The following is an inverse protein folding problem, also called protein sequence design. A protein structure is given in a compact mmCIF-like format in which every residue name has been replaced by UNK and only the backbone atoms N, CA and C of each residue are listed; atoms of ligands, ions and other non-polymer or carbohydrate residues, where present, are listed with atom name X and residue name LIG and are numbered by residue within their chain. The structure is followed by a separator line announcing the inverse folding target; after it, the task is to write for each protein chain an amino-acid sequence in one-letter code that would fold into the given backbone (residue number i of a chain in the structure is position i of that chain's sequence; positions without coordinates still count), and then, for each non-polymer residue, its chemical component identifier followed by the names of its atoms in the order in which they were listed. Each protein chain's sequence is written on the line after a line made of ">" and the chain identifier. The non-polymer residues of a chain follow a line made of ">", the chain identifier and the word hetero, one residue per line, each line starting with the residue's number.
data_IF_722508742117
#
_entry.id   IF_722508742117
#
_cell.length_a   1.000
_cell.length_b   1.000
_cell.length_c   1.000
_cell.angle_alpha   90.00
_cell.angle_beta   90.00
_cell.angle_gamma   90.00
#
_symmetry.space_group_name_H-M   'P 1'
#
loop_
_entity.id
_entity.type
_entity.pdbx_description
1 polymer ?
#
# COMPACT_ATOMS: atom_id res chain seq x y z
N UNK A 1 -22.10 19.88 -25.03
CA UNK A 1 -20.41 20.44 -25.05
C UNK A 1 -20.58 20.76 -26.20
N UNK A 2 -20.03 22.11 -26.64
CA UNK A 2 -19.16 22.50 -27.94
C UNK A 2 -18.53 21.88 -28.46
N UNK A 3 -17.66 20.91 -27.78
CA UNK A 3 -16.20 20.11 -28.25
C UNK A 3 -14.97 21.43 -28.40
N UNK A 4 -15.25 22.56 -27.88
CA UNK A 4 -14.17 23.76 -27.66
C UNK A 4 -12.99 23.31 -26.59
N UNK A 5 -13.43 22.82 -25.50
CA UNK A 5 -12.13 22.45 -24.35
C UNK A 5 -11.28 21.85 -24.68
N UNK A 6 -9.82 22.44 -24.85
CA UNK A 6 -8.44 21.33 -24.53
C UNK A 6 -8.04 21.41 -23.48
N UNK A 7 -7.89 19.89 -23.11
CA UNK A 7 -7.34 19.49 -21.94
C UNK A 7 -5.69 20.26 -21.91
N UNK A 8 -5.20 20.49 -20.90
CA UNK A 8 -3.83 20.72 -20.73
C UNK A 8 -2.53 19.83 -20.65
N UNK A 9 -1.72 19.83 -20.97
CA UNK A 9 -0.51 19.22 -20.95
C UNK A 9 -0.39 18.47 -18.98
N UNK A 10 0.19 17.59 -18.70
CA UNK A 10 0.53 17.21 -17.24
C UNK A 10 1.69 17.72 -16.71
N UNK A 11 1.74 17.86 -15.89
CA UNK A 11 3.00 18.43 -15.25
C UNK A 11 3.60 16.92 -14.52
N UNK A 12 5.00 16.89 -14.81
CA UNK A 12 5.90 15.40 -14.70
C UNK A 12 6.00 15.83 -13.36
N UNK A 13 6.02 14.78 -12.24
CA UNK A 13 6.73 14.50 -10.59
C UNK A 13 6.63 13.90 -10.48
N UNK A 14 8.53 13.03 -10.38
CA UNK A 14 8.77 11.61 -10.10
C UNK A 14 9.18 11.80 -8.48
N UNK A 15 8.03 10.57 -8.12
CA UNK A 15 8.48 9.85 -6.57
C UNK A 15 9.69 8.58 -6.58
N UNK A 16 10.63 9.14 -6.03
CA UNK A 16 11.72 7.99 -5.27
C UNK A 16 10.86 6.53 -4.86
N UNK A 17 11.24 5.38 -5.69
CA UNK A 17 10.78 4.27 -5.27
C UNK A 17 11.70 3.69 -3.69
N UNK A 18 11.69 2.85 -3.41
CA UNK A 18 12.06 2.18 -2.30
C UNK A 18 13.48 1.45 -2.80
N UNK A 19 13.17 0.97 -4.00
CA UNK A 19 14.60 0.33 -5.48
C UNK A 19 15.40 0.99 -5.75
N UNK A 20 14.64 2.57 -5.39
CA UNK A 20 15.95 3.76 -6.20
C UNK A 20 15.34 3.86 -7.66
N UNK A 21 14.35 2.86 -7.99
CA UNK A 21 13.38 3.82 -8.88
C UNK A 21 12.72 4.96 -9.13
N UNK A 22 12.32 5.52 -10.27
CA UNK A 22 11.17 6.35 -9.76
C UNK A 22 9.51 6.07 -10.16
N UNK A 23 8.90 6.61 -9.84
CA UNK A 23 7.83 6.39 -9.93
C UNK A 23 7.33 8.56 -11.32
N UNK A 24 6.56 7.74 -12.07
CA UNK A 24 6.01 9.60 -12.97
C UNK A 24 4.71 9.46 -12.50
N UNK A 25 4.45 10.56 -11.81
CA UNK A 25 2.96 11.35 -11.56
C UNK A 25 2.74 12.12 -12.69
N UNK A 26 1.67 12.05 -13.49
CA UNK A 26 1.23 13.45 -14.66
C UNK A 26 0.31 14.20 -13.62
N UNK A 27 0.48 15.45 -13.16
CA UNK A 27 -0.52 16.21 -12.26
C UNK A 27 -1.68 17.04 -13.25
N UNK A 28 -2.42 17.09 -13.52
CA UNK A 28 -3.08 18.17 -14.10
C UNK A 28 -3.37 19.23 -13.66
N UNK A 29 -3.79 19.87 -14.03
CA UNK A 29 -4.06 21.39 -13.38
C UNK A 29 -5.48 21.53 -12.90
N UNK A 30 -5.98 22.61 -11.93
CA UNK A 30 -7.17 22.43 -10.96
C UNK A 30 -8.23 22.77 -11.92
N UNK A 31 -7.88 22.83 -13.23
CA UNK A 31 -9.08 23.07 -14.01
C UNK A 31 -9.47 21.44 -14.20
N UNK A 32 -8.46 21.01 -15.09
CA UNK A 32 -8.25 19.52 -15.66
C UNK A 32 -8.99 18.77 -14.84
N UNK A 33 -8.71 19.17 -13.12
CA UNK A 33 -8.62 18.05 -12.15
C UNK A 33 -10.39 17.88 -11.64
N UNK A 34 -10.88 19.26 -11.62
CA UNK A 34 -12.05 19.51 -11.48
C UNK A 34 -13.22 19.03 -12.58
N UNK A 35 -12.85 19.43 -13.83
CA UNK A 35 -13.48 18.56 -14.67
C UNK A 35 -13.51 16.83 -14.77
N UNK A 36 -12.38 16.45 -14.53
CA UNK A 36 -12.19 15.17 -14.60
C UNK A 36 -13.32 14.41 -13.17
N UNK A 37 -13.02 15.27 -12.32
CA UNK A 37 -13.88 14.64 -11.52
C UNK A 37 -15.55 14.39 -11.31
N UNK A 38 -15.73 15.68 -12.03
CA UNK A 38 -17.16 16.04 -12.34
C UNK A 38 -17.57 14.58 -13.53
N UNK A 39 -16.28 14.47 -14.17
CA UNK A 39 -17.32 13.50 -15.00
C UNK A 39 -16.74 11.88 -14.52
N UNK A 40 -15.89 11.92 -13.43
CA UNK A 40 -15.62 10.44 -12.51
C UNK A 40 -17.21 10.21 -11.79
N UNK A 41 -17.74 11.36 -11.30
CA UNK A 41 -18.72 11.25 -10.72
C UNK A 41 -20.10 11.12 -11.06
N UNK A 42 -19.99 11.11 -12.48
CA UNK A 42 -21.79 10.49 -13.36
C UNK A 42 -21.22 9.41 -14.28
N UNK A 43 -19.51 9.11 -14.46
CA UNK A 43 -19.46 7.93 -15.29
C UNK A 43 -19.65 6.95 -13.98
N UNK A 44 -19.08 7.15 -12.89
CA UNK A 44 -18.56 5.96 -12.02
C UNK A 44 -20.07 5.38 -11.74
N UNK A 45 -20.45 5.69 -11.04
CA UNK A 45 -22.03 5.16 -10.70
C UNK A 45 -23.05 3.89 -12.10
N UNK A 46 -22.51 4.46 -13.20
CA UNK A 46 -23.21 3.90 -14.37
C UNK A 46 -22.38 2.84 -14.78
N UNK A 47 -20.73 2.92 -14.41
CA UNK A 47 -19.97 1.81 -15.08
C UNK A 47 -19.70 0.98 -13.66
N UNK A 48 -19.15 1.48 -12.75
CA UNK A 48 -18.75 0.26 -11.47
C UNK A 48 -19.82 -0.87 -10.92
N UNK A 49 -20.88 -1.02 -11.00
CA UNK A 49 -21.52 -1.84 -11.50
C UNK A 49 -21.19 -2.93 -12.66
N UNK A 50 -20.99 -2.71 -13.90
CA UNK A 50 -20.92 -3.68 -14.63
C UNK A 50 -18.77 -4.40 -14.87
N UNK A 51 -18.12 -4.09 -13.26
CA UNK A 51 -17.51 -4.84 -13.45
C UNK A 51 -17.45 -6.05 -12.28
N UNK A 52 -16.28 -6.69 -12.51
CA UNK A 52 -16.27 -8.04 -12.03
C UNK A 52 -16.14 -7.72 -10.55
N UNK A 53 -16.99 -9.35 -9.75
CA UNK A 53 -17.44 -8.91 -8.06
C UNK A 53 -15.93 -9.06 -7.14
N UNK A 54 -15.37 -9.53 -8.88
CA UNK A 54 -13.50 -10.13 -7.71
C UNK A 54 -12.64 -9.30 -8.04
N UNK A 55 -13.02 -7.91 -9.08
CA UNK A 55 -12.13 -6.22 -9.12
C UNK A 55 -12.86 -5.70 -7.68
N UNK A 56 -11.75 -5.49 -6.85
CA UNK A 56 -11.53 -4.26 -5.84
C UNK A 56 -11.07 -3.02 -5.78
N UNK A 57 -9.90 -2.83 -6.34
CA UNK A 57 -9.68 -1.54 -6.49
C UNK A 57 -10.21 -0.65 -7.10
N UNK A 58 -9.74 0.30 -6.80
CA UNK A 58 -10.49 2.01 -7.04
C UNK A 58 -11.75 1.80 -7.33
N UNK A 59 -12.32 0.91 -6.64
CA UNK A 59 -14.26 1.05 -6.85
C UNK A 59 -14.86 1.39 -4.95
N UNK A 60 -15.73 2.26 -5.37
CA UNK A 60 -16.86 2.51 -3.96
C UNK A 60 -17.42 1.44 -3.31
N UNK A 61 -17.31 1.13 -1.72
CA UNK A 61 -17.53 0.48 -0.82
C UNK A 61 -16.15 -0.68 -0.75
N UNK A 62 -15.53 -0.81 -1.95
CA UNK A 62 -14.51 -2.41 -2.11
C UNK A 62 -13.03 -1.55 -1.50
N UNK A 63 -12.19 -2.45 -0.86
CA UNK A 63 -11.38 -2.18 0.57
C UNK A 63 -10.22 -3.41 -0.16
N UNK A 64 -8.94 -2.73 0.25
CA UNK A 64 -7.88 -3.79 0.00
C UNK A 64 -7.80 -5.06 0.78
N UNK A 65 -8.84 -4.64 1.96
CA UNK A 65 -9.02 -5.63 3.19
C UNK A 65 -10.33 -6.97 2.15
N UNK A 66 -11.02 -6.56 1.49
CA UNK A 66 -11.90 -7.43 1.01
C UNK A 66 -11.18 -8.82 0.12
N UNK A 67 -10.56 -8.11 -0.82
CA UNK A 67 -9.27 -8.79 -1.50
C UNK A 67 -8.75 -9.55 -1.04
N UNK A 68 -8.11 -9.19 0.00
CA UNK A 68 -7.42 -10.07 1.17
C UNK A 68 -8.03 -11.49 1.47
N UNK A 69 -9.25 -10.85 2.06
CA UNK A 69 -10.11 -11.87 2.34
C UNK A 69 -10.71 -12.90 1.52
N UNK A 70 -11.12 -12.49 -0.05
CA UNK A 70 -11.20 -13.60 -0.64
C UNK A 70 -10.03 -14.26 -1.06
N UNK A 71 -9.15 -13.73 -1.16
CA UNK A 71 -7.78 -14.36 -1.22
C UNK A 71 -7.83 -15.68 -0.60
N UNK A 72 -8.01 -15.21 1.20
CA UNK A 72 -8.05 -16.69 1.88
C UNK A 72 -8.85 -17.47 1.94
N UNK A 73 -10.30 -16.88 1.47
CA UNK A 73 -10.94 -17.92 1.50
C UNK A 73 -10.70 -18.89 0.28
N UNK A 74 -10.30 -18.50 -0.45
CA UNK A 74 -10.17 -19.56 -1.95
C UNK A 74 -9.03 -20.20 -2.07
N UNK A 75 -8.03 -20.14 -0.63
CA UNK A 75 -7.09 -21.04 -0.14
C UNK A 75 -7.38 -22.19 0.33
N UNK A 76 -8.35 -21.59 1.64
CA UNK A 76 -9.03 -22.58 2.59
C UNK A 76 -10.40 -23.53 1.70
N UNK A 77 -10.65 -23.04 0.50
CA UNK A 77 -11.06 -24.07 -0.64
C UNK A 77 -10.19 -24.95 -1.22
N UNK A 78 -8.99 -25.09 -0.88
CA UNK A 78 -7.92 -25.94 -1.52
C UNK A 78 -7.43 -25.50 -2.76
N UNK A 79 -7.21 -23.78 -2.93
CA UNK A 79 -6.73 -23.04 -4.01
C UNK A 79 -5.50 -23.05 -3.80
N UNK A 80 -4.11 -24.07 -3.19
CA UNK A 80 -3.27 -23.26 -2.73
C UNK A 80 -2.08 -23.21 -3.48
N UNK A 81 -2.20 -22.98 -4.62
CA UNK A 81 -1.19 -22.14 -5.93
C UNK A 81 -1.68 -21.12 -6.14
N UNK A 82 -1.08 -19.77 -6.42
CA UNK A 82 -1.23 -18.52 -6.66
C UNK A 82 -0.35 -18.14 -8.03
N UNK A 83 -1.27 -17.45 -9.17
CA UNK A 83 -0.67 -17.29 -10.34
C UNK A 83 -0.90 -15.59 -9.75
N UNK A 84 0.41 -15.04 -9.78
CA UNK A 84 0.45 -13.60 -9.13
C UNK A 84 1.21 -13.39 -10.56
N UNK A 85 0.81 -11.98 -10.68
CA UNK A 85 0.51 -10.97 -12.38
C UNK A 85 1.30 -9.46 -11.46
N UNK A 86 1.97 -9.08 -11.76
CA UNK A 86 2.63 -7.49 -12.35
C UNK A 86 2.64 -7.47 -13.61
N UNK A 87 1.66 -6.24 -13.48
CA UNK A 87 2.42 -5.22 -15.29
C UNK A 87 2.96 -4.65 -14.77
N UNK A 88 4.17 -4.66 -16.25
CA UNK A 88 4.90 -3.61 -16.36
C UNK A 88 4.54 -1.97 -16.96
N UNK A 89 4.86 -1.33 -16.13
CA UNK A 89 4.52 0.26 -16.20
C UNK A 89 2.93 0.31 -16.80
N UNK A 90 1.99 -0.72 -15.85
CA UNK A 90 0.75 -0.11 -16.63
C UNK A 90 0.29 1.01 -17.16
N UNK A 91 0.51 1.99 -16.32
CA UNK A 91 -0.63 3.26 -16.74
C UNK A 91 0.29 4.29 -17.92
N UNK A 92 1.74 3.64 -17.80
CA UNK A 92 2.60 4.20 -19.03
C UNK A 92 2.30 3.14 -20.67
N UNK A 93 1.57 2.36 -20.16
CA UNK A 93 1.24 1.50 -21.63
C UNK A 93 -0.52 1.34 -21.98
N UNK A 94 -1.33 2.19 -21.21
CA UNK A 94 -2.12 2.34 -21.78
C UNK A 94 -2.76 2.23 -23.19
N UNK A 95 -3.09 1.54 -24.31
CA UNK A 95 -3.55 2.00 -25.43
C UNK A 95 -4.50 2.40 -25.71
N UNK A 96 -4.55 4.00 -26.00
CA UNK A 96 -5.71 4.95 -26.34
C UNK A 96 -7.19 4.37 -26.92
N UNK A 97 -6.51 3.62 -28.08
CA UNK A 97 -7.57 3.30 -29.05
C UNK A 97 -8.40 1.83 -28.63
N UNK A 98 -7.84 1.27 -27.68
CA UNK A 98 -8.20 -0.05 -27.09
C UNK A 98 -9.56 0.27 -26.04
N UNK A 99 -8.95 0.97 -25.24
CA UNK A 99 -9.11 1.93 -23.84
C UNK A 99 -10.68 2.67 -24.42
N UNK A 100 -10.45 3.47 -25.29
CA UNK A 100 -11.51 4.35 -25.96
C UNK A 100 -12.65 3.27 -26.73
N UNK A 101 -12.41 2.29 -27.42
CA UNK A 101 -13.54 1.01 -27.87
C UNK A 101 -13.92 0.29 -26.64
N UNK A 102 -13.32 0.34 -25.18
CA UNK A 102 -13.83 -0.69 -24.40
C UNK A 102 -15.22 0.59 -23.76
N UNK A 103 -14.58 1.81 -23.36
CA UNK A 103 -15.36 2.73 -22.73
C UNK A 103 -16.78 3.16 -24.03
N UNK A 104 -16.48 3.22 -24.71
CA UNK A 104 -17.57 3.20 -25.69
C UNK A 104 -18.51 2.43 -25.57
N UNK A 105 -18.27 0.77 -25.32
CA UNK A 105 -19.27 -0.31 -25.17
C UNK A 105 -20.25 0.22 -24.24
N UNK A 106 -19.92 0.74 -23.09
CA UNK A 106 -20.34 1.29 -21.71
C UNK A 106 -21.05 2.43 -21.81
N UNK A 107 -20.35 3.59 -23.18
CA UNK A 107 -20.75 5.07 -22.56
C UNK A 107 -21.19 5.23 -24.25
N UNK A 108 -22.62 5.66 -24.37
CA UNK A 108 -23.27 6.38 -25.94
C UNK A 108 -22.69 7.70 -25.92
N UNK A 109 -22.18 8.76 -25.07
CA UNK A 109 -22.48 10.39 -25.42
C UNK A 109 -20.87 10.12 -25.79
N UNK A 110 -20.94 10.76 -27.25
CA UNK A 110 -20.04 11.19 -28.23
C UNK A 110 -19.07 12.14 -27.37
N UNK A 111 -19.26 13.25 -26.71
CA UNK A 111 -19.15 14.13 -26.48
C UNK A 111 -17.90 14.24 -24.99
N UNK A 112 -18.60 13.36 -24.61
CA UNK A 112 -18.11 12.11 -23.42
C UNK A 112 -16.76 11.68 -23.69
N UNK A 113 -16.71 10.82 -24.60
CA UNK A 113 -15.71 9.99 -25.33
C UNK A 113 -14.78 10.74 -26.01
N UNK A 114 -14.90 11.87 -27.02
CA UNK A 114 -13.95 12.91 -27.39
C UNK A 114 -13.42 13.86 -25.82
N UNK A 115 -14.25 13.77 -24.77
CA UNK A 115 -13.07 14.79 -24.13
C UNK A 115 -12.45 13.76 -22.83
N UNK A 116 -12.76 12.39 -22.78
CA UNK A 116 -11.92 11.47 -22.52
C UNK A 116 -10.91 10.98 -23.14
N UNK A 117 -11.09 11.40 -24.64
CA UNK A 117 -9.65 10.69 -25.40
C UNK A 117 -9.04 12.36 -25.39
N UNK A 118 -9.62 13.41 -25.43
CA UNK A 118 -8.41 14.80 -24.93
C UNK A 118 -7.39 14.38 -24.04
N UNK A 119 -8.24 13.93 -22.85
CA UNK A 119 -7.40 13.50 -21.67
C UNK A 119 -6.47 12.78 -21.57
N UNK A 120 -6.65 11.55 -22.68
CA UNK A 120 -5.76 10.94 -23.06
C UNK A 120 -4.33 10.93 -23.74
N UNK A 121 -4.88 12.47 -24.81
CA UNK A 121 -3.78 12.74 -25.64
C UNK A 121 -3.28 14.02 -24.93
N UNK A 122 -3.54 14.81 -23.86
CA UNK A 122 -3.26 16.03 -23.30
C UNK A 122 -1.55 15.07 -22.78
N UNK A 123 -0.76 16.25 -23.56
CA UNK A 123 0.97 16.14 -23.31
C UNK A 123 1.34 15.82 -22.15
N UNK A 124 2.58 15.58 -21.76
CA UNK A 124 3.34 16.13 -20.36
C UNK A 124 4.18 17.22 -20.25
N UNK A 125 3.94 18.09 -19.83
CA UNK A 125 5.23 19.01 -19.31
C UNK A 125 6.19 18.55 -18.54
N UNK A 126 7.67 18.61 -19.02
CA UNK A 126 8.89 17.93 -18.20
C UNK A 126 9.85 19.64 -18.32
N UNK A 127 10.46 20.57 -17.75
CA UNK A 127 10.92 20.99 -17.67
C UNK A 127 10.72 22.21 -18.63
N UNK A 128 9.52 22.53 -18.68
CA UNK A 128 8.97 23.41 -19.57
C UNK A 128 8.69 23.29 -21.47
N UNK A 129 9.11 21.82 -21.73
CA UNK A 129 8.84 21.12 -22.56
C UNK A 129 7.50 20.42 -22.79
N UNK A 130 6.82 20.45 -23.71
CA UNK A 130 5.64 19.75 -23.95
C UNK A 130 5.65 18.65 -24.71
N UNK A 131 5.78 17.15 -24.57
CA UNK A 131 6.09 16.23 -25.58
C UNK A 131 4.54 15.65 -25.42
N UNK A 132 4.39 15.15 -26.48
CA UNK A 132 2.90 14.44 -27.16
C UNK A 132 3.03 13.36 -26.26
N UNK A 133 1.69 12.80 -26.44
CA UNK A 133 1.83 11.08 -25.57
C UNK A 133 0.78 10.29 -26.65
N UNK A 134 1.28 9.50 -27.33
CA UNK A 134 0.65 8.42 -28.02
C UNK A 134 0.01 7.02 -27.01
N UNK A 135 0.46 6.88 -25.66
CA UNK A 135 0.02 5.94 -25.12
C UNK A 135 0.24 6.09 -23.76
N UNK A 136 -0.58 5.32 -22.87
CA UNK A 136 -0.68 5.45 -21.31
C UNK A 136 -1.34 6.90 -21.04
N UNK A 137 -1.93 6.42 -19.80
CA UNK A 137 -2.82 7.71 -18.79
C UNK A 137 -2.15 8.27 -17.80
N UNK A 138 -1.94 9.26 -17.57
CA UNK A 138 -1.59 10.01 -16.44
C UNK A 138 -1.33 9.54 -15.04
N UNK A 139 -0.58 9.30 -14.34
CA UNK A 139 -0.86 8.46 -12.84
C UNK A 139 -1.31 9.69 -12.27
N UNK A 140 -2.52 10.34 -11.60
CA UNK A 140 -2.35 11.30 -10.67
C UNK A 140 -3.83 12.06 -11.04
N UNK A 141 -4.47 11.38 -12.36
CA UNK A 141 -5.75 12.23 -12.78
C UNK A 141 -6.77 11.46 -11.89
N UNK A 142 -7.82 12.04 -11.93
CA UNK A 142 -9.20 11.39 -11.15
C UNK A 142 -9.52 10.74 -11.83
N UNK A 143 -10.03 10.37 -12.98
CA UNK A 143 -10.37 9.69 -13.67
C UNK A 143 -9.56 8.60 -14.17
N UNK A 144 -7.91 8.28 -14.11
CA UNK A 144 -7.25 7.52 -14.34
C UNK A 144 -7.68 6.12 -13.59
N UNK A 145 -7.93 5.55 -12.25
CA UNK A 145 -8.20 4.67 -11.53
C UNK A 145 -9.76 3.82 -12.58
N UNK A 146 -10.53 4.68 -13.08
CA UNK A 146 -12.05 4.03 -13.45
C UNK A 146 -11.44 3.73 -14.53
N UNK A 147 -10.97 4.56 -15.83
CA UNK A 147 -10.79 4.25 -16.90
C UNK A 147 -9.46 2.88 -16.96
N UNK A 148 -8.54 2.67 -16.09
CA UNK A 148 -7.91 1.49 -15.85
C UNK A 148 -8.65 0.13 -15.39
N UNK A 149 -9.76 -0.03 -14.84
CA UNK A 149 -10.40 -0.98 -14.17
C UNK A 149 -11.55 -1.13 -15.57
N UNK A 150 -12.12 -0.02 -16.47
CA UNK A 150 -12.75 -0.12 -17.92
C UNK A 150 -11.65 -0.92 -18.84
N UNK A 151 -10.18 -1.16 -18.95
CA UNK A 151 -9.37 -1.92 -19.25
C UNK A 151 -8.73 -3.27 -19.33
N UNK A 152 -9.26 -3.62 -17.78
CA UNK A 152 -8.82 -4.54 -17.02
C UNK A 152 -9.83 -5.26 -16.95
N UNK A 153 -11.40 -4.98 -16.62
CA UNK A 153 -12.50 -5.48 -16.76
C UNK A 153 -12.32 -6.81 -18.13
N UNK A 154 -12.27 -6.36 -19.02
CA UNK A 154 -12.00 -7.81 -20.20
C UNK A 154 -11.16 -8.87 -19.42
N UNK A 155 -10.21 -8.42 -18.84
CA UNK A 155 -9.52 -10.12 -18.81
C UNK A 155 -9.70 -10.44 -16.99
N UNK A 156 -10.69 -9.97 -16.20
CA UNK A 156 -11.70 -10.18 -15.49
C UNK A 156 -12.83 -11.03 -15.86
N UNK A 157 -13.66 -10.62 -17.26
CA UNK A 157 -14.74 -11.23 -17.41
C UNK A 157 -14.10 -12.90 -18.17
N UNK A 158 -12.60 -12.79 -18.45
CA UNK A 158 -12.56 -14.02 -18.97
C UNK A 158 -12.38 -15.08 -17.91
N UNK A 159 -11.66 -14.57 -16.89
CA UNK A 159 -11.15 -15.19 -15.62
C UNK A 159 -12.37 -15.49 -14.98
N UNK A 160 -13.75 -14.86 -14.77
CA UNK A 160 -15.05 -15.52 -14.28
C UNK A 160 -15.58 -16.03 -15.38
N UNK A 161 -15.89 -16.28 -16.61
CA UNK A 161 -16.18 -17.23 -17.60
C UNK A 161 -15.63 -18.32 -17.64
N UNK A 162 -14.62 -18.49 -17.50
CA UNK A 162 -13.93 -19.87 -17.12
C UNK A 162 -13.85 -20.22 -15.78
N UNK A 163 -14.45 -19.69 -14.88
CA UNK A 163 -14.69 -20.24 -13.69
C UNK A 163 -13.61 -19.90 -12.63
N UNK A 164 -12.66 -19.39 -12.89
CA UNK A 164 -11.27 -18.83 -12.03
C UNK A 164 -11.59 -18.27 -10.91
N UNK A 165 -10.68 -18.47 -9.85
CA UNK A 165 -10.90 -17.73 -8.73
C UNK A 165 -10.09 -16.59 -8.36
N UNK A 166 -10.37 -15.33 -8.58
CA UNK A 166 -9.62 -14.53 -8.51
C UNK A 166 -9.30 -13.71 -7.56
N UNK A 167 -8.43 -12.48 -7.66
CA UNK A 167 -8.47 -11.45 -6.94
C UNK A 167 -7.68 -10.19 -7.12
N UNK A 168 -8.51 -8.74 -8.50
CA UNK A 168 -7.78 -7.83 -8.36
C UNK A 168 -7.15 -6.72 -7.71
N UNK A 169 -6.99 -6.12 -7.49
CA UNK A 169 -6.70 -4.58 -6.65
C UNK A 169 -5.41 -3.75 -7.60
N UNK A 170 -5.85 -2.94 -8.24
CA UNK A 170 -5.91 -2.40 -9.32
C UNK A 170 -4.96 -2.99 -10.28
N UNK A 171 -4.14 -3.22 -10.85
CA UNK A 171 -3.27 -3.77 -11.78
C UNK A 171 -2.62 -4.88 -11.15
N UNK A 172 -2.47 -5.39 -9.64
CA UNK A 172 -2.12 -6.34 -9.18
C UNK A 172 -3.28 -7.18 -9.36
N UNK A 173 -2.91 -8.65 -10.06
CA UNK A 173 -4.19 -10.09 -10.02
C UNK A 173 -3.41 -11.11 -9.32
N UNK A 174 -4.06 -12.00 -8.45
CA UNK A 174 -3.84 -13.09 -8.07
C UNK A 174 -5.08 -14.21 -8.00
N UNK A 175 -4.66 -15.24 -9.69
CA UNK A 175 -5.52 -16.04 -9.64
C UNK A 175 -5.24 -16.92 -8.89
N UNK A 176 -6.34 -18.13 -8.35
CA UNK A 176 -5.78 -18.99 -7.20
C UNK A 176 -6.14 -20.09 -7.70
N UNK A 177 -5.52 -21.34 -7.69
CA UNK A 177 -5.31 -23.03 -8.37
C UNK A 177 -5.25 -23.72 -7.70
N UNK A 178 -5.45 -24.98 -7.91
CA UNK A 178 -5.50 -25.77 -7.07
C UNK A 178 -3.95 -27.08 -7.33
N UNK A 179 -3.19 -26.36 -8.65
CA UNK A 179 -2.06 -27.41 -9.21
C UNK A 179 -1.41 -26.60 -9.92
N UNK A 180 -0.02 -26.70 -9.31
CA UNK A 180 1.12 -25.60 -10.30
C UNK A 180 0.72 -26.07 -11.59
N UNK A 181 0.60 -26.94 -12.81
CA UNK A 181 0.17 -26.97 -14.18
C UNK A 181 -0.82 -26.55 -14.70
N UNK A 182 -1.91 -25.98 -13.89
CA UNK A 182 -3.47 -25.21 -14.06
C UNK A 182 -3.07 -23.81 -13.87
N UNK A 183 -2.28 -23.13 -12.61
CA UNK A 183 -1.72 -22.32 -12.67
C UNK A 183 -0.76 -21.48 -13.89
N UNK A 184 0.32 -22.68 -14.55
CA UNK A 184 1.13 -22.08 -15.83
C UNK A 184 0.38 -22.23 -16.76
N UNK A 185 -1.05 -22.96 -17.10
CA UNK A 185 -1.92 -22.83 -18.12
C UNK A 185 -2.56 -21.44 -17.81
N UNK A 186 -2.98 -20.90 -16.87
CA UNK A 186 -3.85 -19.77 -16.53
C UNK A 186 -2.95 -18.43 -16.54
N UNK A 187 -1.49 -18.41 -16.48
CA UNK A 187 -0.53 -17.62 -16.79
C UNK A 187 -0.15 -17.53 -18.44
N UNK A 188 -0.04 -18.37 -18.98
CA UNK A 188 0.02 -18.52 -20.33
C UNK A 188 -1.52 -17.83 -21.09
N UNK A 189 -2.74 -17.98 -20.66
CA UNK A 189 -3.85 -17.63 -21.04
C UNK A 189 -3.82 -16.23 -20.96
N UNK A 190 -3.28 -15.75 -19.07
CA UNK A 190 -3.08 -14.04 -18.72
C UNK A 190 -2.10 -13.35 -19.74
N UNK A 191 -1.10 -13.87 -20.22
CA UNK A 191 -0.28 -13.17 -21.15
C UNK A 191 -1.00 -13.13 -22.50
N UNK A 192 -1.66 -14.16 -23.25
CA UNK A 192 -2.27 -13.54 -24.38
C UNK A 192 -3.33 -13.02 -24.13
N UNK A 193 -4.31 -12.75 -23.13
CA UNK A 193 -4.95 -11.39 -22.70
C UNK A 193 -4.42 -10.27 -22.77
N UNK A 194 -3.57 -10.09 -21.68
CA UNK A 194 -2.65 -8.86 -22.11
C UNK A 194 -1.59 -8.34 -22.83
N UNK A 195 -1.42 -9.18 -23.95
CA UNK A 195 -0.79 -9.02 -25.08
C UNK A 195 -2.08 -8.31 -26.03
N UNK A 196 -3.38 -8.76 -26.03
CA UNK A 196 -4.53 -8.14 -26.97
C UNK A 196 -4.71 -6.57 -26.29
N UNK A 197 -4.66 -6.27 -25.27
CA UNK A 197 -4.50 -5.21 -24.73
C UNK A 197 -3.76 -4.54 -24.81
N UNK A 198 -2.57 -4.84 -25.59
CA UNK A 198 -0.85 -4.27 -25.41
C UNK A 198 -0.39 -3.94 -24.44
N UNK A 199 -0.45 -4.56 -23.30
CA UNK A 199 -0.33 -4.88 -21.85
C UNK A 199 0.49 -5.35 -21.74
N UNK A 200 1.94 -5.59 -21.23
CA UNK A 200 3.07 -6.45 -21.06
C UNK A 200 3.37 -6.90 -19.59
N UNK A 201 3.28 -8.16 -19.04
CA UNK A 201 3.72 -8.56 -17.80
C UNK A 201 5.14 -8.55 -17.19
N UNK A 202 5.43 -8.16 -16.22
CA UNK A 202 6.40 -8.37 -15.60
C UNK A 202 7.19 -9.53 -15.36
N UNK A 203 7.64 -10.22 -16.08
CA UNK A 203 8.20 -11.89 -16.16
C UNK A 203 9.15 -11.80 -14.75
N UNK A 204 9.67 -10.70 -14.08
CA UNK A 204 10.51 -11.12 -12.76
C UNK A 204 9.90 -11.04 -11.63
N UNK A 205 8.88 -10.47 -11.61
CA UNK A 205 8.15 -10.11 -10.31
C UNK A 205 6.75 -11.13 -10.63
N UNK A 206 6.11 -11.43 -11.95
CA UNK A 206 5.15 -12.45 -11.72
C UNK A 206 5.60 -13.91 -11.87
N UNK A 207 4.17 -14.56 -10.96
CA UNK A 207 4.95 -16.40 -11.00
C UNK A 207 3.99 -16.92 -10.69
N UNK A 208 4.08 -18.55 -10.95
CA UNK A 208 3.12 -19.75 -10.45
C UNK A 208 3.64 -20.05 -9.33
N UNK A 209 3.10 -19.70 -7.83
CA UNK A 209 3.97 -20.12 -7.03
C UNK A 209 2.70 -21.09 -5.95
N UNK A 210 2.90 -21.61 -4.58
CA UNK A 210 2.11 -20.86 -3.42
C UNK A 210 1.74 -19.94 -3.43
N UNK A 211 0.72 -19.98 -3.05
CA UNK A 211 0.03 -19.51 -2.19
C UNK A 211 0.52 -18.47 -0.85
N UNK A 212 0.68 -19.36 -0.05
CA UNK A 212 1.77 -19.17 1.22
C UNK A 212 2.74 -18.53 1.11
N UNK A 213 3.48 -17.98 1.95
CA UNK A 213 4.56 -16.34 1.59
C UNK A 213 4.57 -16.11 0.67
N UNK A 214 3.35 -15.74 -0.19
CA UNK A 214 3.56 -14.81 -1.05
C UNK A 214 2.65 -13.52 -1.00
N UNK A 215 3.58 -12.53 -1.00
CA UNK A 215 2.96 -11.49 -0.82
C UNK A 215 1.42 -10.89 -1.36
N UNK A 216 0.70 -10.50 -1.20
CA UNK A 216 -0.49 -10.00 -1.66
C UNK A 216 -1.25 -8.32 -0.71
N UNK A 217 -0.80 -6.96 -1.13
CA UNK A 217 -1.43 -6.11 -0.78
C UNK A 217 -0.63 -5.80 1.03
N UNK A 218 0.38 -6.05 1.06
CA UNK A 218 1.27 -6.30 2.08
C UNK A 218 0.67 -7.35 3.06
N UNK A 219 0.06 -8.05 2.76
CA UNK A 219 -0.24 -9.46 3.58
C UNK A 219 0.48 -10.58 2.83
N UNK A 220 0.45 -11.83 3.55
CA UNK A 220 0.80 -13.36 3.53
C UNK A 220 -0.17 -14.06 3.65
N UNK A 221 -0.04 -15.34 3.05
CA UNK A 221 -1.05 -16.18 4.00
C UNK A 221 -0.25 -17.45 4.47
N UNK A 222 -0.74 -17.97 5.91
CA UNK A 222 0.71 -19.09 6.23
C UNK A 222 -0.27 -20.20 7.14
N UNK A 223 0.06 -21.39 7.15
CA UNK A 223 -0.81 -22.62 7.63
C UNK A 223 -0.33 -22.34 8.77
N UNK A 224 -1.39 -22.97 9.74
CA UNK A 224 -1.02 -22.96 11.34
C UNK A 224 -0.70 -24.41 11.23
N UNK A 225 -0.03 -25.06 12.12
CA UNK A 225 -0.23 -26.79 12.69
C UNK A 225 -1.54 -27.06 13.11
N UNK A 226 -2.36 -26.50 13.24
CA UNK A 226 -4.33 -27.10 12.75
C UNK A 226 -4.57 -26.99 11.83
N UNK A 227 -3.90 -26.69 10.69
CA UNK A 227 -4.15 -26.72 8.92
C UNK A 227 -5.28 -25.17 8.65
N UNK A 228 -5.55 -24.70 9.51
CA UNK A 228 -6.28 -23.54 9.09
C UNK A 228 -5.30 -22.27 8.91
N UNK A 229 -5.76 -21.72 7.93
CA UNK A 229 -5.02 -20.56 6.89
C UNK A 229 -5.28 -19.22 7.50
N UNK A 230 -3.87 -18.27 7.83
CA UNK A 230 -4.22 -17.49 8.65
C UNK A 230 -3.73 -16.26 7.60
N UNK A 231 -4.01 -15.20 8.12
CA UNK A 231 -3.24 -13.49 7.48
C UNK A 231 -2.28 -13.49 8.24
N UNK A 232 -0.96 -13.06 7.71
CA UNK A 232 0.39 -11.99 8.48
C UNK A 232 0.10 -10.94 7.99
N UNK A 233 0.88 -9.91 8.74
CA UNK A 233 1.78 -8.65 8.06
C UNK A 233 2.87 -9.21 6.96
N UNK A 234 2.84 -9.07 5.66
CA UNK A 234 4.45 -9.43 4.74
C UNK A 234 5.23 -8.83 5.27
N UNK A 235 6.94 -9.48 5.45
CA UNK A 235 8.38 -9.20 6.04
C UNK A 235 8.47 -7.83 5.78
N UNK A 236 8.49 -7.60 4.39
CA UNK A 236 8.58 -6.36 4.00
C UNK A 236 7.87 -5.06 4.31
N UNK A 237 6.28 -4.96 4.58
CA UNK A 237 5.72 -4.32 5.42
C UNK A 237 6.06 -4.28 6.64
N UNK A 238 6.52 -5.20 7.51
CA UNK A 238 7.17 -4.85 8.92
C UNK A 238 8.57 -4.21 9.00
N UNK A 239 9.65 -4.19 7.77
CA UNK A 239 10.79 -3.83 7.68
C UNK A 239 10.09 -2.29 7.32
N UNK A 240 9.73 -1.93 6.59
CA UNK A 240 9.64 -0.64 6.31
C UNK A 240 8.86 0.28 7.19
N UNK A 241 7.80 -0.85 8.46
CA UNK A 241 7.13 0.06 9.28
C UNK A 241 8.25 0.63 10.32
N UNK A 242 8.62 -0.90 10.31
CA UNK A 242 10.63 -0.46 11.23
C UNK A 242 11.31 0.70 11.24
N UNK A 243 11.50 1.09 9.53
CA UNK A 243 12.15 2.37 9.36
C UNK A 243 11.50 3.38 9.18
N UNK A 244 10.24 3.63 9.25
CA UNK A 244 9.91 4.92 9.23
C UNK A 244 9.46 4.90 10.76
N UNK A 245 9.79 4.10 11.61
CA UNK A 245 9.71 4.75 13.08
C UNK A 245 10.77 5.03 13.54
N UNK A 246 12.19 4.39 13.09
CA UNK A 246 13.60 4.81 13.06
C UNK A 246 14.31 6.16 12.97
N UNK A 247 13.15 6.74 11.75
CA UNK A 247 13.40 7.80 11.33
C UNK A 247 12.44 9.22 12.18
N UNK A 248 11.32 8.86 12.73
CA UNK A 248 10.37 9.48 13.49
C UNK A 248 10.69 9.09 15.11
N UNK A 249 11.78 8.46 15.24
CA UNK A 249 12.44 8.28 16.96
C UNK A 249 13.91 8.29 16.98
N UNK A 250 14.66 9.37 16.01
CA UNK A 250 15.56 9.95 15.95
C UNK A 250 15.92 10.67 17.08
N UNK A 251 17.42 10.03 17.67
CA UNK A 251 17.63 10.76 19.24
C UNK A 251 17.88 12.24 19.09
N UNK A 252 18.34 12.54 18.00
CA UNK A 252 19.26 13.49 17.80
C UNK A 252 18.28 14.67 16.84
N UNK A 253 17.17 14.49 17.19
CA UNK A 253 16.04 15.32 16.57
C UNK A 253 15.63 16.82 16.93
N UNK A 254 16.39 16.60 18.63
CA UNK A 254 15.88 18.19 19.18
C UNK A 254 14.57 18.13 20.04
N UNK A 255 13.72 17.21 19.47
CA UNK A 255 11.86 17.29 20.20
C UNK A 255 11.85 16.58 21.26
N UNK A 256 10.81 16.91 22.40
CA UNK A 256 10.39 16.56 23.03
C UNK A 256 9.75 15.22 22.79
N UNK A 257 9.69 14.35 24.52
CA UNK A 257 9.13 13.00 24.03
C UNK A 257 7.57 13.12 23.54
N UNK A 258 6.72 14.18 23.79
CA UNK A 258 5.44 14.59 23.81
C UNK A 258 5.33 14.69 21.92
N UNK A 259 6.36 15.33 21.67
CA UNK A 259 5.87 15.60 20.09
C UNK A 259 6.34 14.58 19.64
N UNK A 260 7.49 13.62 19.52
CA UNK A 260 7.42 12.21 18.98
C UNK A 260 6.66 11.66 18.98
N UNK A 261 5.45 11.20 19.94
CA UNK A 261 4.58 10.61 20.24
C UNK A 261 3.64 11.14 19.45
N UNK A 262 3.45 12.51 19.15
CA UNK A 262 2.68 12.87 18.20
C UNK A 262 2.90 13.06 16.98
N UNK A 263 4.11 13.05 16.55
CA UNK A 263 4.43 12.58 15.21
C UNK A 263 4.51 10.85 14.65
N UNK A 264 4.33 10.13 15.48
CA UNK A 264 4.11 8.69 15.68
C UNK A 264 2.45 8.53 15.53
N UNK A 265 1.96 8.97 16.37
CA UNK A 265 0.77 8.68 16.22
C UNK A 265 -0.57 8.44 15.18
N UNK A 266 -0.31 9.28 14.04
CA UNK A 266 -1.11 9.04 12.89
C UNK A 266 -0.41 7.89 11.67
N UNK A 267 0.95 8.00 12.05
CA UNK A 267 1.53 6.55 11.14
C UNK A 267 1.26 5.26 12.12
N UNK A 268 1.32 5.24 13.34
CA UNK A 268 0.89 3.88 14.21
C UNK A 268 -0.77 3.50 13.98
N UNK A 269 -1.31 4.85 14.42
CA UNK A 269 -2.78 4.42 14.11
C UNK A 269 -3.26 4.07 12.65
N UNK A 270 -2.96 4.80 11.55
CA UNK A 270 -2.84 4.12 10.14
C UNK A 270 -2.57 2.91 9.90
N UNK A 271 -1.26 2.51 10.24
CA UNK A 271 -0.41 1.35 9.97
C UNK A 271 -1.52 -0.01 10.88
N UNK A 272 -2.02 0.26 11.65
CA UNK A 272 -3.09 -0.68 12.56
C UNK A 272 -4.21 -0.67 12.07
N UNK A 273 -4.85 0.44 11.37
CA UNK A 273 -5.72 0.41 10.36
C UNK A 273 -6.14 -0.49 9.38
N UNK A 274 -4.92 -0.31 8.55
CA UNK A 274 -4.42 -1.33 7.89
C UNK A 274 -4.30 -2.52 7.70
N UNK A 275 -3.20 -2.50 8.47
CA UNK A 275 -3.05 -4.19 8.67
C UNK A 275 -4.01 -4.84 10.14
N UNK A 276 -4.87 -4.33 10.88
CA UNK A 276 -5.78 -4.79 11.69
C UNK A 276 -6.37 -6.44 11.57
N UNK A 277 -6.38 -6.75 9.85
CA UNK A 277 -6.66 -7.82 9.82
C UNK A 277 -5.70 -9.30 10.11
N UNK A 278 -4.60 -8.72 10.21
CA UNK A 278 -3.39 -9.74 10.56
C UNK A 278 -3.60 -10.47 11.53
N UNK A 279 -3.84 -11.80 11.60
CA UNK A 279 -3.76 -12.79 12.42
C UNK A 279 -2.46 -13.22 13.53
N UNK A 280 -1.23 -12.16 13.45
CA UNK A 280 -0.65 -12.57 14.39
C UNK A 280 -0.43 -11.22 15.46
N UNK A 281 -0.81 -11.85 16.64
CA UNK A 281 -0.86 -10.62 18.11
C UNK A 281 0.58 -11.15 18.13
N UNK A 282 1.45 -11.51 18.22
CA UNK A 282 2.80 -11.61 18.94
C UNK A 282 3.70 -10.68 17.79
N UNK A 283 2.95 -10.44 17.19
CA UNK A 283 3.62 -9.44 16.08
C UNK A 283 3.76 -7.94 16.19
N UNK A 284 2.47 -7.83 16.68
CA UNK A 284 2.48 -6.43 17.00
C UNK A 284 2.67 -6.34 18.62
N UNK A 285 2.54 -7.17 19.33
CA UNK A 285 3.55 -7.29 20.57
C UNK A 285 4.42 -7.10 20.78
N UNK A 286 5.28 -7.66 19.67
CA UNK A 286 7.01 -7.68 19.71
C UNK A 286 7.23 -5.82 18.92
N UNK A 287 6.40 -5.40 17.77
CA UNK A 287 6.49 -4.11 17.62
C UNK A 287 6.06 -2.85 18.65
N UNK A 288 5.18 -3.48 19.58
CA UNK A 288 5.19 -2.13 20.77
C UNK A 288 6.22 -2.14 21.90
N UNK A 289 6.51 -3.61 21.72
CA UNK A 289 7.55 -3.67 22.60
C UNK A 289 9.11 -2.78 21.93
N UNK A 290 9.32 -3.05 20.75
CA UNK A 290 10.60 -2.63 20.05
C UNK A 290 10.38 -1.04 19.77
N UNK A 291 8.53 -0.30 19.69
CA UNK A 291 8.48 1.00 19.74
C UNK A 291 9.00 1.87 20.99
N UNK A 292 8.78 0.92 22.29
CA UNK A 292 8.63 1.48 24.06
C UNK A 292 10.17 1.43 24.50
N UNK A 293 10.99 0.26 23.62
CA UNK A 293 12.33 -0.08 23.58
C UNK A 293 12.89 1.49 22.64
N UNK A 294 12.87 2.24 21.82
CA UNK A 294 12.99 3.54 21.19
C UNK A 294 12.36 4.46 21.92
N UNK A 295 11.84 4.79 22.28
CA UNK A 295 10.74 5.71 23.02
C UNK A 295 12.15 6.00 25.10
N UNK A 296 11.94 4.98 25.38
CA UNK A 296 13.31 4.50 26.53
C UNK A 296 14.20 5.38 26.21
N UNK A 297 15.11 4.90 24.97
CA UNK A 297 16.38 5.49 24.78
C UNK A 297 16.13 7.11 24.00
N UNK A 298 15.45 7.83 23.78
CA UNK A 298 15.28 9.33 23.77
C UNK A 298 15.09 9.59 24.96
N UNK A 299 14.31 9.13 25.64
CA UNK A 299 14.02 9.55 27.47
C UNK A 299 15.79 10.04 28.22
N UNK A 300 16.39 8.68 27.99
CA UNK A 300 17.57 8.69 28.19
C UNK A 300 18.36 10.10 27.60
N UNK A 301 18.41 10.71 26.44
CA UNK A 301 18.92 11.21 25.75
C UNK A 301 18.90 12.58 26.35
N UNK A 302 17.19 12.78 26.56
CA UNK A 302 16.76 14.08 27.17
C UNK A 302 17.32 14.03 28.29
N UNK A 303 17.61 13.16 29.66
CA UNK A 303 17.79 13.15 30.46
C UNK A 303 19.44 13.35 30.86
N UNK A 304 20.01 13.52 29.75
CA UNK A 304 21.63 13.86 29.23
C UNK A 304 22.67 13.30 30.59
N UNK A 305 22.77 13.59 31.27
CA UNK A 305 23.80 13.19 32.69
C UNK A 305 23.20 12.44 33.44
N UNK A 306 24.12 11.51 34.24
CA UNK A 306 23.63 10.78 35.06
C UNK A 306 23.23 10.86 36.80
N UNK A 307 23.47 12.07 37.01
CA UNK A 307 22.99 12.95 37.76
C UNK A 307 21.42 13.45 37.82
N UNK A 308 21.04 13.89 36.54
CA UNK A 308 19.85 14.06 36.09
C UNK A 308 19.27 13.02 35.94
N UNK A 309 19.69 11.79 35.37
CA UNK A 309 19.06 9.87 35.13
C UNK A 309 18.74 9.90 36.85
N UNK A 310 19.89 9.98 37.66
CA UNK A 310 19.37 9.07 38.76
C UNK A 310 18.29 9.82 39.56
N UNK A 311 18.47 11.51 39.41
CA UNK A 311 17.27 12.27 40.08
C UNK A 311 15.68 11.65 39.16
N UNK A 312 15.76 11.98 38.37
CA UNK A 312 14.25 11.56 37.41
C UNK A 312 13.67 9.97 38.03
N UNK A 313 14.44 9.18 37.62
CA UNK A 313 14.03 7.57 37.87
C UNK A 313 13.98 7.38 39.50
N UNK A 314 14.91 8.08 40.44
CA UNK A 314 14.12 7.93 41.20
C UNK A 314 12.70 8.63 41.79
N UNK A 315 12.55 10.42 41.20
CA UNK A 315 10.94 10.43 41.00
C UNK A 315 10.03 9.86 40.59
N UNK A 316 10.16 8.83 39.85
CA UNK A 316 9.48 7.84 39.12
C UNK A 316 9.51 6.73 39.84
N UNK A 317 9.77 6.30 40.71
CA UNK A 317 9.79 5.11 41.92
C UNK A 317 10.71 4.16 41.79
N UNK A 318 11.67 4.53 40.87
CA UNK A 318 12.92 3.34 40.53
C UNK A 318 13.76 2.86 42.33
N UNK A 319 14.31 1.95 42.33
CA UNK A 319 14.76 1.07 43.48
C UNK A 319 16.07 2.20 43.30
N UNK A 320 16.94 2.72 44.33
CA UNK A 320 17.54 3.85 44.38
C UNK A 320 19.30 2.41 43.42
N UNK A 321 19.16 1.29 43.93
CA UNK A 321 20.21 0.08 43.50
C UNK A 321 20.05 0.47 41.83
N UNK A 322 19.15 0.77 41.50
CA UNK A 322 18.95 0.49 39.96
C UNK A 322 19.01 1.93 39.20
N UNK A 323 18.62 2.96 39.95
CA UNK A 323 18.47 4.08 39.25
C UNK A 323 20.51 4.52 39.28
N UNK A 324 21.16 4.36 40.14
CA UNK A 324 22.76 4.51 40.36
C UNK A 324 23.09 3.71 39.35
N UNK A 325 22.34 2.47 38.76
CA UNK A 325 23.35 1.28 38.07
C UNK A 325 23.09 1.89 36.57
N UNK A 326 22.26 2.44 35.89
CA UNK A 326 21.35 3.16 34.99
C UNK A 326 22.16 4.69 34.96
N UNK A 327 22.44 5.73 36.15
CA UNK A 327 23.34 6.86 35.93
C UNK A 327 24.76 6.49 35.62
N UNK A 328 25.29 5.47 36.54
CA UNK A 328 26.89 4.99 35.93
C UNK A 328 27.23 4.74 34.36
N UNK A 329 25.74 4.31 33.88
CA UNK A 329 26.04 3.08 32.60
C UNK A 329 25.18 4.27 31.69
N UNK A 330 25.00 5.24 31.57
CA UNK A 330 24.56 6.27 30.58
C UNK A 330 24.67 5.75 29.30
N UNK A 331 25.83 6.13 29.10
CA UNK A 331 26.67 5.94 27.73
C UNK A 331 25.92 4.43 26.81
N UNK A 332 25.66 3.25 28.00
CA UNK A 332 24.97 2.06 27.74
C UNK A 332 23.33 2.09 27.09
N UNK A 333 23.08 2.77 26.80
CA UNK A 333 21.31 3.55 26.34
C UNK A 333 20.58 2.34 26.47
N UNK A 334 21.40 1.32 24.80
CA UNK A 334 20.66 0.24 24.42
C UNK A 334 20.04 -0.72 25.47
N UNK A 335 21.18 -1.23 26.27
CA UNK A 335 21.13 -1.79 27.40
C UNK A 335 20.30 -1.48 28.44
N UNK A 336 20.41 -0.38 28.90
CA UNK A 336 19.31 0.51 30.08
C UNK A 336 17.94 0.33 29.45
N UNK A 337 17.86 1.02 27.84
CA UNK A 337 16.07 1.27 27.37
C UNK A 337 15.93 -0.66 27.63
N UNK A 338 16.40 -1.99 27.27
CA UNK A 338 15.83 -2.90 27.26
C UNK A 338 15.82 -3.60 28.30
N UNK A 339 16.24 -3.56 29.09
CA UNK A 339 16.33 -4.41 30.35
C UNK A 339 16.01 -3.24 31.59
N UNK A 340 16.73 -2.26 31.81
CA UNK A 340 16.38 -1.91 33.04
C UNK A 340 16.01 -0.82 33.10
N UNK A 341 15.11 -0.24 31.97
CA UNK A 341 14.26 0.62 32.44
C UNK A 341 12.77 -0.20 31.92
N UNK A 342 12.44 -0.90 31.53
CA UNK A 342 11.67 -1.64 31.20
C UNK A 342 10.58 -1.56 32.70
N UNK A 343 10.77 -2.23 33.75
CA UNK A 343 10.08 -1.81 35.50
C UNK A 343 9.52 -0.37 35.46
N UNK A 344 10.47 0.82 35.43
CA UNK A 344 10.28 1.82 35.59
C UNK A 344 9.48 2.54 34.68
N UNK A 345 9.76 2.92 33.49
CA UNK A 345 9.01 3.59 32.20
C UNK A 345 8.74 2.61 31.31
N UNK A 346 6.88 2.27 31.98
CA UNK A 346 6.21 0.49 31.59
C UNK A 346 5.46 1.25 30.58
N UNK A 347 4.53 0.06 30.35
CA UNK A 347 3.61 0.93 29.59
C UNK A 347 2.80 1.51 30.01
N UNK A 348 2.08 1.67 30.88
CA UNK A 348 1.47 2.72 31.50
C UNK A 348 1.99 4.26 31.70
N UNK A 349 3.19 4.12 31.93
CA UNK A 349 4.20 5.76 31.65
C UNK A 349 4.05 6.05 30.56
N UNK A 350 4.17 5.13 29.01
CA UNK A 350 3.75 5.65 28.48
C UNK A 350 2.55 5.87 27.42
N UNK A 351 1.63 5.07 27.77
CA UNK A 351 0.35 5.33 27.85
C UNK A 351 -0.51 6.62 28.19
N UNK A 352 0.27 7.25 29.68
CA UNK A 352 -0.09 8.34 29.91
C UNK A 352 0.40 9.61 29.08
N UNK A 353 1.30 9.77 28.42
CA UNK A 353 1.95 10.38 27.18
C UNK A 353 1.23 10.27 26.22
N UNK A 354 -0.06 9.39 25.75
CA UNK A 354 -0.64 8.83 24.93
C UNK A 354 0.12 8.27 23.77
N UNK A 355 1.34 7.29 23.76
CA UNK A 355 1.77 6.50 23.02
C UNK A 355 0.74 5.58 22.51
N UNK A 356 0.69 5.51 21.14
CA UNK A 356 -0.33 4.51 20.60
C UNK A 356 0.41 3.14 20.54
N UNK A 357 -0.68 2.25 20.81
CA UNK A 357 -0.47 0.64 20.20
C UNK A 357 -1.17 0.27 19.24
N UNK A 358 0.17 -0.99 18.62
CA UNK A 358 -0.79 -2.25 17.87
C UNK A 358 -1.35 -2.88 18.71
N UNK A 359 -0.96 -3.68 19.40
CA UNK A 359 -1.60 -4.46 20.15
C UNK A 359 -3.38 -4.11 20.84
#
# INVERSE_FOLDING_TARGET
>A
MDGTYKPQSVRRVGIPKPDGSERELGIPTVTDRLIQQALLQVLQPLIDPTFSEHSYGFRPGRRARDAVLAAQQYVREGRLIVVDVDLSRFFDRVNHDILIDRLRKRVNDVGVIRLVRAYLNAGIMDGGVVAERMEGTPQGGPLSPLLANVLLDEVDRELERRGHRFARYADDCNVYVRSQKAGERVMALLRRRYDKLRLKINESKSAVTSAFGRKFLGFELYKTGKDEVKRAVARKAQEAFKQKIRQLTRRSGGRSIEQVIEDLRPYVLGWKGYFGLAQTPKVWLRLDEWMRHRMRAIQLKHWRCGTTIYRELLALGAPAAVARQVAANSRRWQRNSRYLLNSILTIAYFDRLGMPRLS
#
